data_IF_498426779922
#
_entry.id   IF_498426779922
#
_cell.length_a   1.000
_cell.length_b   1.000
_cell.length_c   1.000
_cell.angle_alpha   90.00
_cell.angle_beta   90.00
_cell.angle_gamma   90.00
#
_symmetry.space_group_name_H-M   'P 1'
#
loop_
_entity.id
_entity.type
_entity.pdbx_description
1 polymer ?
#
# COMPACT_ATOMS: atom_id res chain seq x y z
N UNK A 1 -2.84 -18.80 0.07
CA UNK A 1 -1.25 -19.04 -0.04
C UNK A 1 -0.81 -18.61 1.51
N UNK A 2 0.29 -19.11 2.34
CA UNK A 2 1.35 -18.74 3.40
C UNK A 2 1.96 -17.36 2.48
N UNK A 3 2.23 -16.60 3.54
CA UNK A 3 3.42 -15.55 3.44
C UNK A 3 5.00 -16.29 2.99
N UNK A 4 5.77 -16.00 1.89
CA UNK A 4 7.03 -16.54 1.51
C UNK A 4 7.81 -15.44 2.16
N UNK A 5 8.14 -15.82 3.62
CA UNK A 5 9.04 -15.18 4.25
C UNK A 5 10.50 -14.94 4.22
N UNK A 6 11.28 -16.15 3.36
CA UNK A 6 12.17 -16.43 2.78
C UNK A 6 12.75 -15.44 1.51
N UNK A 7 11.52 -15.31 0.59
CA UNK A 7 11.81 -14.78 -0.75
C UNK A 7 11.57 -13.48 -0.20
N UNK A 8 10.81 -13.10 0.90
CA UNK A 8 10.60 -11.57 0.73
C UNK A 8 11.53 -10.97 1.92
N UNK A 9 12.71 -12.01 2.72
CA UNK A 9 13.52 -11.34 3.05
C UNK A 9 14.73 -11.14 2.03
N UNK A 10 15.35 -12.26 1.20
CA UNK A 10 15.94 -12.13 -0.04
C UNK A 10 15.72 -10.90 -0.51
N UNK A 11 14.38 -10.54 -1.23
CA UNK A 11 14.16 -9.57 -1.68
C UNK A 11 14.53 -8.18 -1.11
N UNK A 12 13.92 -7.91 0.55
CA UNK A 12 14.61 -6.81 1.15
C UNK A 12 15.84 -6.02 1.05
N UNK A 13 16.75 -7.36 1.32
CA UNK A 13 17.79 -7.51 1.23
C UNK A 13 18.66 -6.98 -0.10
N UNK A 14 18.10 -6.79 -1.17
CA UNK A 14 18.11 -6.24 -2.29
C UNK A 14 18.16 -4.39 -1.98
N UNK A 15 17.06 -4.28 -1.68
CA UNK A 15 16.86 -3.02 -1.25
C UNK A 15 18.26 -1.99 -0.73
N UNK A 16 18.04 -0.71 -1.46
CA UNK A 16 19.53 -0.01 -0.87
C UNK A 16 19.50 0.54 0.37
N UNK A 17 20.50 0.76 0.87
CA UNK A 17 20.97 0.97 2.20
C UNK A 17 20.91 2.59 2.59
N UNK A 18 20.86 3.36 1.48
CA UNK A 18 20.97 5.09 1.89
C UNK A 18 19.65 5.78 2.02
N UNK A 19 19.81 6.77 2.74
CA UNK A 19 18.53 7.38 3.09
C UNK A 19 17.77 7.87 1.58
N UNK A 20 16.46 8.28 2.52
CA UNK A 20 15.83 8.86 0.94
C UNK A 20 13.86 8.65 1.08
N UNK A 21 13.44 8.37 0.14
CA UNK A 21 12.20 7.50 -0.23
C UNK A 21 11.52 6.70 -0.63
N UNK A 22 10.32 6.34 0.05
CA UNK A 22 10.52 4.55 -0.44
C UNK A 22 8.60 4.59 -0.72
N UNK A 23 8.02 3.81 -1.79
CA UNK A 23 6.62 4.32 -1.82
C UNK A 23 6.75 2.38 -2.40
N UNK A 24 5.23 2.05 -1.16
CA UNK A 24 4.94 1.17 -1.01
C UNK A 24 3.65 0.45 -2.42
N UNK A 25 3.88 -0.47 -2.88
CA UNK A 25 2.85 -1.17 -4.23
C UNK A 25 2.02 -1.97 -3.06
N UNK A 26 0.89 -2.03 -4.04
CA UNK A 26 -0.30 -3.40 -3.72
C UNK A 26 -0.01 -4.62 -4.64
N UNK A 27 -0.54 -5.49 -5.13
CA UNK A 27 -0.44 -6.57 -5.56
C UNK A 27 -0.51 -6.36 -7.24
N UNK A 28 -0.98 -5.04 -7.68
CA UNK A 28 -0.89 -4.38 -9.31
C UNK A 28 -0.22 -3.51 -9.36
N UNK A 29 0.83 -3.45 -8.40
CA UNK A 29 2.18 -2.16 -8.25
C UNK A 29 1.63 -1.04 -8.48
N UNK A 30 -0.09 -0.96 -8.00
CA UNK A 30 -0.64 0.68 -7.40
C UNK A 30 0.47 1.30 -6.27
N UNK A 31 0.58 2.45 -6.51
CA UNK A 31 1.36 2.96 -4.69
C UNK A 31 0.17 2.96 -3.66
N UNK A 32 -0.02 2.56 -2.95
CA UNK A 32 -0.50 2.94 -1.77
C UNK A 32 0.06 3.68 -0.55
N UNK A 33 1.39 3.53 -0.31
CA UNK A 33 1.88 4.47 0.95
C UNK A 33 3.28 5.24 0.44
N UNK A 34 3.52 6.10 0.78
CA UNK A 34 4.87 6.75 0.33
C UNK A 34 5.27 7.27 2.09
N UNK A 35 7.04 7.17 2.15
CA UNK A 35 7.29 6.84 3.37
C UNK A 35 8.83 7.50 3.01
N UNK A 36 9.30 8.06 4.22
CA UNK A 36 10.99 8.73 4.31
C UNK A 36 11.45 7.90 5.29
N UNK A 37 12.70 7.48 4.97
CA UNK A 37 14.37 7.06 5.96
C UNK A 37 15.25 7.94 5.94
N UNK A 38 15.50 8.24 7.05
CA UNK A 38 16.74 8.83 7.52
C UNK A 38 17.71 7.61 7.95
N UNK A 39 17.43 6.56 8.30
CA UNK A 39 18.08 5.30 8.59
C UNK A 39 18.96 4.26 7.67
N UNK A 40 18.23 4.94 6.37
CA UNK A 40 18.06 3.88 5.06
C UNK A 40 16.83 3.05 4.71
N UNK A 41 16.58 3.32 3.67
CA UNK A 41 15.24 2.47 3.39
C UNK A 41 15.05 0.94 3.57
N UNK A 42 16.12 0.47 3.12
CA UNK A 42 15.70 -0.90 3.46
C UNK A 42 15.48 -1.39 4.79
N UNK A 43 16.09 -0.81 6.15
CA UNK A 43 16.11 -0.89 7.32
C UNK A 43 14.34 -0.36 7.56
N UNK A 44 13.91 0.68 6.95
CA UNK A 44 12.95 0.82 7.34
C UNK A 44 11.81 0.10 7.01
N UNK A 45 11.92 0.01 5.59
CA UNK A 45 10.65 -1.10 5.12
C UNK A 45 10.90 -2.71 5.41
N UNK A 46 11.87 -3.14 6.20
CA UNK A 46 12.28 -4.08 6.85
C UNK A 46 11.44 -4.35 7.91
N UNK A 47 11.81 -3.31 8.91
CA UNK A 47 10.52 -2.77 9.88
C UNK A 47 9.18 -3.29 9.56
N UNK A 48 8.59 -2.48 8.49
CA UNK A 48 7.29 -2.26 7.96
C UNK A 48 6.34 -3.64 7.62
N UNK A 49 7.35 -4.72 7.08
CA UNK A 49 7.01 -6.12 6.27
C UNK A 49 7.26 -7.12 7.48
N UNK A 50 8.15 -7.23 8.51
CA UNK A 50 8.41 -7.55 9.51
C UNK A 50 7.85 -7.68 11.03
N UNK A 51 7.36 -6.21 11.16
CA UNK A 51 7.21 -5.94 12.53
C UNK A 51 5.53 -5.76 12.59
N UNK A 52 4.57 -6.13 13.23
CA UNK A 52 3.39 -5.56 13.91
C UNK A 52 3.65 -4.39 14.61
N UNK A 53 4.38 -4.33 15.15
CA UNK A 53 4.66 -2.79 16.26
C UNK A 53 5.22 -1.64 15.38
N UNK A 54 5.16 -1.78 13.72
CA UNK A 54 5.25 -0.79 12.52
C UNK A 54 4.71 0.14 13.09
N UNK A 55 4.74 1.89 12.66
CA UNK A 55 3.07 2.75 13.10
C UNK A 55 2.28 2.81 11.73
N UNK A 56 2.54 2.64 10.71
CA UNK A 56 1.87 2.00 10.02
C UNK A 56 1.15 1.24 9.69
N UNK A 57 1.21 -0.43 10.25
CA UNK A 57 0.77 -1.19 10.97
C UNK A 57 -0.05 -1.49 12.05
N UNK A 58 0.56 -1.03 12.92
CA UNK A 58 -0.12 -0.81 14.52
C UNK A 58 -1.21 0.37 14.26
N UNK A 59 -1.37 1.06 13.29
CA UNK A 59 -2.75 2.38 13.43
C UNK A 59 -3.50 1.41 12.05
N UNK A 60 -3.25 0.28 11.70
CA UNK A 60 -4.18 -0.43 10.49
C UNK A 60 -4.08 0.57 9.34
N UNK A 61 -2.89 1.70 9.25
CA UNK A 61 -2.73 2.20 7.55
C UNK A 61 -2.62 1.31 6.73
N UNK A 62 -1.53 0.42 6.48
CA UNK A 62 -1.39 -0.54 5.36
C UNK A 62 -1.33 -1.52 5.85
N UNK A 63 -2.24 -2.55 4.89
CA UNK A 63 -1.97 -4.35 5.08
C UNK A 63 -0.75 -4.54 4.40
N UNK A 64 0.12 -5.67 5.04
CA UNK A 64 1.64 -6.13 4.58
C UNK A 64 0.85 -7.33 3.63
N UNK A 65 -0.23 -7.75 3.82
CA UNK A 65 -0.36 -8.45 3.03
C UNK A 65 -0.70 -8.09 1.57
N UNK A 66 -0.93 -6.93 1.35
CA UNK A 66 -1.03 -6.18 0.02
C UNK A 66 0.16 -6.05 -0.96
N UNK A 67 1.46 -5.86 0.37
CA UNK A 67 2.57 -5.36 -0.38
C UNK A 67 3.95 -5.99 -1.26
N UNK A 68 3.44 -5.94 -2.05
CA UNK A 68 4.09 -6.96 -3.51
C UNK A 68 5.12 -6.03 -4.35
N UNK A 69 5.78 -5.04 -4.25
CA UNK A 69 6.28 -4.09 -4.28
C UNK A 69 7.16 -2.68 -4.08
N UNK A 70 7.96 -2.45 -3.94
CA UNK A 70 8.64 -1.18 -3.08
C UNK A 70 9.67 -0.50 -4.70
N UNK A 71 9.51 1.10 -4.33
CA UNK A 71 9.81 1.46 -5.28
C UNK A 71 10.80 2.59 -4.73
N UNK A 72 12.25 2.38 -4.92
CA UNK A 72 13.13 3.58 -3.53
C UNK A 72 13.52 4.52 -4.93
N UNK A 73 13.65 5.53 -3.77
CA UNK A 73 14.34 7.02 -4.09
C UNK A 73 15.44 7.44 -3.44
N UNK A 74 16.54 7.01 -3.05
CA UNK A 74 17.73 6.93 -2.61
C UNK A 74 18.31 8.58 -2.75
N UNK A 75 18.49 9.50 -1.90
CA UNK A 75 19.16 10.66 -1.79
C UNK A 75 20.59 11.30 -1.09
N UNK A 76 21.24 11.93 -1.66
CA UNK A 76 22.41 12.09 -0.79
C UNK A 76 22.25 12.79 0.39
N UNK A 77 21.40 14.03 0.11
CA UNK A 77 21.49 14.29 1.59
C UNK A 77 19.93 14.69 2.13
N UNK A 78 20.20 14.33 3.25
CA UNK A 78 19.22 14.29 4.32
C UNK A 78 17.91 15.29 4.21
N UNK A 79 18.24 16.52 3.81
CA UNK A 79 17.53 17.97 3.33
C UNK A 79 16.41 17.58 2.03
N UNK A 80 17.07 16.47 1.35
CA UNK A 80 16.33 16.47 0.48
C UNK A 80 14.67 15.36 0.66
N UNK A 81 15.07 14.59 1.51
CA UNK A 81 14.30 13.45 1.47
C UNK A 81 12.43 14.41 1.74
N UNK A 82 12.49 15.23 2.56
CA UNK A 82 11.27 15.61 2.70
C UNK A 82 10.42 16.66 1.87
N UNK A 83 10.89 17.26 0.78
CA UNK A 83 10.89 17.53 -0.59
C UNK A 83 10.44 16.26 -1.52
N UNK A 84 11.13 15.86 -1.75
CA UNK A 84 11.14 14.27 -2.57
C UNK A 84 9.60 13.76 -1.67
N UNK A 85 9.64 13.10 -0.72
CA UNK A 85 8.47 13.12 -0.10
C UNK A 85 7.10 13.39 -0.23
N UNK A 86 7.00 14.65 -0.35
CA UNK A 86 6.46 15.84 -0.70
C UNK A 86 5.77 15.36 -2.46
N UNK A 87 6.49 15.78 -3.09
CA UNK A 87 6.42 15.56 -4.21
C UNK A 87 6.35 14.06 -5.02
N UNK A 88 6.56 12.90 -4.43
CA UNK A 88 6.26 11.57 -4.57
C UNK A 88 4.73 11.35 -4.05
N UNK A 89 4.35 11.94 -3.16
CA UNK A 89 3.06 11.64 -2.51
C UNK A 89 1.52 12.59 -3.51
N UNK A 90 2.43 14.06 -3.90
CA UNK A 90 1.07 14.64 -4.70
C UNK A 90 1.20 14.00 -6.38
N UNK A 91 2.17 13.06 -6.34
CA UNK A 91 2.01 12.46 -7.61
C UNK A 91 1.39 11.38 -8.04
N UNK A 92 1.18 10.72 -6.87
CA UNK A 92 0.60 9.15 -6.44
C UNK A 92 -0.85 9.36 -6.12
N UNK A 93 -1.07 10.32 -5.21
CA UNK A 93 -2.51 10.67 -4.43
C UNK A 93 -3.54 10.61 -5.38
N UNK A 94 -3.24 11.48 -6.45
CA UNK A 94 -4.32 11.66 -7.54
C UNK A 94 -4.71 10.27 -7.96
N UNK A 95 -3.74 9.93 -8.22
CA UNK A 95 -4.26 8.39 -9.08
C UNK A 95 -5.00 7.10 -8.10
N UNK A 96 -4.28 7.13 -7.29
CA UNK A 96 -5.21 6.45 -6.17
C UNK A 96 -4.72 6.86 -4.76
N UNK A 97 -5.89 7.02 -4.04
CA UNK A 97 -5.92 7.89 -2.80
C UNK A 97 -4.47 6.91 -1.85
N UNK A 98 -3.46 7.46 -1.45
CA UNK A 98 -2.44 7.03 -0.56
C UNK A 98 -3.38 7.06 1.02
N UNK A 99 -2.61 5.92 1.31
CA UNK A 99 -3.20 5.55 2.86
C UNK A 99 -2.24 6.07 3.75
N UNK A 100 -1.52 6.97 3.29
CA UNK A 100 -0.98 8.03 4.44
C UNK A 100 -1.85 8.83 5.12
N UNK A 101 -1.75 8.92 6.46
CA UNK A 101 -2.33 9.77 7.15
C UNK A 101 -1.93 11.07 7.18
N UNK A 102 -0.89 12.02 6.60
CA UNK A 102 -0.91 13.32 6.85
C UNK A 102 -1.06 13.27 5.09
N UNK A 103 -1.01 14.62 4.50
CA UNK A 103 -0.38 14.94 3.77
C UNK A 103 0.55 16.00 3.96
N UNK A 104 1.95 15.77 2.65
CA UNK A 104 2.77 16.35 3.11
C UNK A 104 2.20 18.02 2.45
N UNK A 105 3.13 19.17 2.87
CA UNK A 105 2.89 20.27 2.06
C UNK A 105 3.18 20.45 0.40
N UNK A 106 2.20 21.40 -0.24
CA UNK A 106 2.33 20.82 -1.90
C UNK A 106 3.52 21.42 -2.39
N UNK A 107 4.47 20.81 -3.60
CA UNK A 107 5.49 20.94 -3.54
C UNK A 107 5.63 21.97 -4.51
N UNK A 108 6.83 22.46 -5.08
CA UNK A 108 6.95 23.61 -6.18
C UNK A 108 6.42 23.07 -7.63
N UNK A 109 5.29 24.12 -8.70
CA UNK A 109 4.76 23.60 -9.81
C UNK A 109 6.13 23.08 -10.43
N UNK A 110 5.93 22.52 -11.31
CA UNK A 110 6.77 22.05 -12.10
C UNK A 110 8.46 21.61 -12.35
N UNK A 111 8.30 20.59 -11.03
CA UNK A 111 9.30 19.86 -10.66
C UNK A 111 8.95 18.28 -11.40
N UNK A 112 9.96 18.19 -12.17
CA UNK A 112 9.87 16.39 -12.90
C UNK A 112 9.88 15.70 -10.96
N UNK A 113 9.04 14.65 -11.86
CA UNK A 113 9.02 13.14 -11.06
C UNK A 113 10.11 12.83 -11.28
N UNK A 114 10.98 12.50 -10.37
CA UNK A 114 11.95 11.14 -10.66
C UNK A 114 11.79 9.86 -10.73
N UNK A 115 12.57 8.86 -11.53
CA UNK A 115 12.16 7.34 -11.69
C UNK A 115 13.26 6.81 -10.52
N UNK A 116 12.29 5.62 -10.30
CA UNK A 116 12.91 4.86 -8.86
C UNK A 116 13.62 4.48 -9.47
N UNK A 117 15.07 4.68 -8.35
CA UNK A 117 16.49 3.90 -8.67
C UNK A 117 16.18 2.29 -8.55
N UNK A 118 15.47 2.18 -8.00
CA UNK A 118 15.06 0.70 -7.42
C UNK A 118 13.82 0.36 -7.94
N UNK A 119 12.91 -0.63 -8.57
CA UNK A 119 12.04 -1.44 -7.99
C UNK A 119 12.39 -2.91 -7.82
N UNK A 120 11.88 -3.24 -6.52
CA UNK A 120 11.78 -4.38 -5.70
C UNK A 120 10.52 -5.40 -5.17
N UNK A 121 10.59 -6.41 -5.97
CA UNK A 121 9.77 -7.20 -6.15
C UNK A 121 9.67 -7.92 -4.33
N UNK A 122 8.85 -7.95 -3.83
CA UNK A 122 8.91 -7.96 -1.90
C UNK A 122 8.09 -9.30 -1.79
N UNK A 123 7.61 -9.98 -3.02
CA UNK A 123 6.26 -11.09 -2.62
C UNK A 123 6.73 -11.95 -3.99
N UNK A 124 6.65 -13.32 -3.59
CA UNK A 124 7.02 -14.01 -4.80
C UNK A 124 6.22 -14.33 -6.12
N UNK A 125 6.02 -14.33 -7.21
CA UNK A 125 5.22 -14.35 -8.38
C UNK A 125 3.65 -15.26 -8.10
N UNK A 126 4.06 -16.77 -7.18
CA UNK A 126 3.23 -17.53 -7.34
C UNK A 126 2.65 -17.01 -6.12
N UNK A 127 3.20 -16.32 -4.45
CA UNK A 127 1.99 -15.61 -3.75
C UNK A 127 1.03 -14.62 -4.73
N UNK A 128 1.96 -13.90 -5.21
CA UNK A 128 1.13 -12.75 -6.08
C UNK A 128 0.26 -13.13 -6.79
N UNK A 129 0.35 -14.39 -7.44
CA UNK A 129 -0.90 -15.04 -8.46
C UNK A 129 -2.15 -15.35 -7.40
N UNK A 130 -1.53 -16.20 -6.43
CA UNK A 130 -2.91 -16.41 -5.26
C UNK A 130 -3.73 -15.81 -4.75
N UNK A 131 -2.64 -14.12 -4.48
CA UNK A 131 -3.45 -13.28 -3.78
C UNK A 131 -4.21 -12.54 -4.44
N UNK A 132 -4.19 -12.40 -5.88
CA UNK A 132 -4.97 -11.98 -7.14
C UNK A 132 -6.36 -12.01 -6.97
N UNK A 133 -6.21 -13.48 -6.86
CA UNK A 133 -7.82 -14.20 -6.73
C UNK A 133 -8.94 -13.11 -5.84
N UNK A 134 -9.98 -12.63 -6.43
CA UNK A 134 -11.17 -12.15 -6.05
C UNK A 134 -11.37 -12.72 -4.84
N UNK A 135 -11.51 -14.07 -5.03
CA UNK A 135 -12.19 -15.14 -3.28
C UNK A 135 -11.25 -14.83 -2.49
N UNK A 136 -10.04 -14.50 -2.18
CA UNK A 136 -8.91 -14.36 -1.09
C UNK A 136 -8.58 -13.05 -1.15
N UNK A 137 -9.11 -11.88 -2.14
CA UNK A 137 -8.23 -10.72 -2.16
C UNK A 137 -9.60 -10.06 -1.29
N UNK A 138 -11.21 -10.12 -1.63
CA UNK A 138 -12.23 -9.45 -1.55
C UNK A 138 -12.53 -9.13 0.16
N UNK A 139 -11.95 -10.90 1.11
CA UNK A 139 -12.34 -11.31 2.13
C UNK A 139 -11.26 -10.63 2.89
N UNK A 140 -9.94 -10.50 2.16
CA UNK A 140 -8.63 -10.01 2.99
C UNK A 140 -9.14 -8.03 2.77
N UNK A 141 -9.37 -7.90 2.33
CA UNK A 141 -10.08 -6.26 2.43
C UNK A 141 -10.99 -6.06 3.08
N UNK A 142 -12.15 -6.70 3.24
CA UNK A 142 -13.22 -6.44 4.12
C UNK A 142 -12.77 -6.69 5.40
N UNK A 143 -12.10 -7.69 5.78
CA UNK A 143 -11.33 -7.71 7.08
C UNK A 143 -10.42 -6.93 7.66
N UNK A 144 -9.35 -6.29 6.71
CA UNK A 144 -8.84 -5.30 7.55
C UNK A 144 -9.56 -3.45 7.39
N UNK A 145 -10.66 -3.72 6.46
CA UNK A 145 -11.63 -2.23 6.64
C UNK A 145 -12.71 -2.59 7.76
N UNK A 146 -12.74 -3.77 8.39
CA UNK A 146 -13.42 -3.61 9.81
C UNK A 146 -11.96 -3.08 10.93
N UNK A 147 -10.84 -4.44 10.99
CA UNK A 147 -10.17 -3.94 11.24
C UNK A 147 -9.85 -2.12 11.91
N UNK A 148 -9.69 -1.32 10.51
CA UNK A 148 -9.42 0.51 10.77
C UNK A 148 -10.58 0.90 11.51
N UNK A 149 -12.03 0.35 10.77
CA UNK A 149 -12.80 1.02 11.12
C UNK A 149 -12.95 0.71 13.18
N UNK A 150 -12.74 -0.21 13.74
CA UNK A 150 -12.74 -0.20 14.89
C UNK A 150 -11.29 0.37 15.79
N UNK A 151 -10.16 0.69 15.08
CA UNK A 151 -9.09 1.15 15.39
C UNK A 151 -10.02 2.91 15.56
N UNK A 152 -10.21 3.17 14.29
CA UNK A 152 -10.63 4.68 14.49
C UNK A 152 -11.74 4.90 15.18
N UNK A 153 -12.44 4.10 15.91
CA UNK A 153 -13.77 4.51 17.05
C UNK A 153 -13.08 4.47 18.19
N UNK A 154 -11.58 3.55 18.24
CA UNK A 154 -10.64 3.48 19.45
C UNK A 154 -10.23 4.69 19.70
N UNK A 155 -9.65 5.47 18.99
CA UNK A 155 -8.80 6.42 18.73
C UNK A 155 -9.27 7.86 18.56
N UNK A 156 -10.90 8.11 19.19
CA UNK A 156 -11.64 9.01 19.10
C UNK A 156 -11.16 9.73 17.47
N UNK A 157 -11.49 8.99 16.69
CA UNK A 157 -12.08 10.04 15.46
C UNK A 157 -10.68 10.63 14.28
N UNK A 158 -9.37 10.15 14.43
CA UNK A 158 -8.41 10.81 14.00
C UNK A 158 -8.73 11.19 12.73
N UNK A 159 -8.33 12.29 12.38
CA UNK A 159 -8.52 12.52 10.76
C UNK A 159 -7.57 11.85 9.67
N UNK A 160 -6.27 11.45 10.72
CA UNK A 160 -5.26 10.72 10.00
C UNK A 160 -5.54 9.35 9.63
N UNK A 161 -6.69 8.62 10.19
CA UNK A 161 -6.78 7.32 10.29
C UNK A 161 -8.37 7.09 9.37
N UNK A 162 -9.15 8.42 9.40
CA UNK A 162 -9.98 8.72 8.28
C UNK A 162 -9.42 8.78 7.00
N UNK A 163 -8.69 9.28 6.77
CA UNK A 163 -7.89 9.32 5.30
C UNK A 163 -7.16 8.00 4.89
N UNK A 164 -6.90 7.16 5.34
CA UNK A 164 -6.65 5.75 5.58
C UNK A 164 -7.98 4.89 5.54
N UNK A 165 -9.03 4.96 5.98
CA UNK A 165 -10.33 4.38 6.01
C UNK A 165 -10.71 4.59 5.21
N UNK A 166 -11.05 6.14 4.44
CA UNK A 166 -11.53 6.13 2.84
C UNK A 166 -10.77 5.50 1.81
N UNK A 167 -9.35 5.78 1.99
CA UNK A 167 -8.61 4.89 0.40
C UNK A 167 -8.71 3.33 0.86
N UNK A 168 -9.10 2.81 1.82
CA UNK A 168 -9.93 1.36 1.97
C UNK A 168 -10.60 0.96 1.34
N UNK A 169 -11.65 1.74 1.84
CA UNK A 169 -13.22 2.01 1.39
C UNK A 169 -13.24 1.59 -0.38
N UNK A 170 -12.14 2.68 -0.76
CA UNK A 170 -12.52 2.74 -2.51
C UNK A 170 -11.91 2.11 -2.88
N UNK A 171 -10.13 1.08 -2.56
CA UNK A 171 -10.26 -0.16 -3.06
C UNK A 171 -10.96 -1.45 -2.85
N UNK A 172 -12.18 -1.79 -1.74
CA UNK A 172 -12.81 -2.33 -1.26
C UNK A 172 -13.82 -2.32 -2.34
N UNK A 173 -14.49 -1.36 -2.59
CA UNK A 173 -15.64 -0.75 -3.54
C UNK A 173 -14.99 -1.19 -5.02
N UNK A 174 -14.04 -1.33 -5.29
CA UNK A 174 -13.11 -1.28 -7.11
C UNK A 174 -12.99 -2.98 -6.80
N UNK A 175 -12.82 -3.60 -5.67
CA UNK A 175 -12.77 -5.41 -5.59
C UNK A 175 -13.71 -6.15 -5.70
N UNK A 176 -14.99 -5.17 -5.07
CA UNK A 176 -16.34 -5.92 -4.86
C UNK A 176 -16.88 -5.49 -6.16
N UNK A 177 -16.69 -4.71 -6.78
CA UNK A 177 -17.65 -4.47 -8.59
C UNK A 177 -16.30 -5.39 -9.25
N UNK A 178 -15.17 -6.53 -9.23
CA UNK A 178 -14.58 -6.99 -9.75
C UNK A 178 -15.27 -7.92 -9.34
N UNK A 179 -15.40 -8.60 -7.95
CA UNK A 179 -16.35 -9.83 -7.72
C UNK A 179 -17.37 -10.03 -8.44
N UNK A 180 -18.37 -9.05 -8.27
CA UNK A 180 -19.97 -9.01 -9.06
C UNK A 180 -19.41 -9.35 -10.82
N UNK A 181 -18.64 -9.00 -11.14
CA UNK A 181 -18.54 -9.08 -12.06
C UNK A 181 -18.18 -10.41 -12.61
N UNK A 182 -17.95 -11.26 -11.90
CA UNK A 182 -17.76 -12.62 -12.01
C UNK A 182 -19.35 -13.46 -11.86
N UNK A 183 -20.29 -12.90 -11.55
CA UNK A 183 -21.57 -13.49 -11.51
C UNK A 183 -22.05 -13.06 -12.79
N UNK A 184 -22.12 -14.61 -13.53
CA UNK A 184 -22.82 -14.07 -14.91
C UNK A 184 -24.32 -13.46 -15.14
N UNK A 185 -24.50 -13.48 -16.14
CA UNK A 185 -26.11 -13.11 -16.20
C UNK A 185 -27.36 -13.93 -15.45
N UNK A 186 -27.82 -12.91 -14.61
CA UNK A 186 -28.90 -13.59 -13.96
C UNK A 186 -29.93 -14.09 -15.12
N UNK A 187 -30.06 -15.71 -14.97
CA UNK A 187 -30.88 -15.88 -15.66
C UNK A 187 -31.98 -16.03 -15.39
N UNK A 188 -33.37 -15.80 -15.59
CA UNK A 188 -34.71 -14.92 -15.62
C UNK A 188 -34.82 -16.69 -15.56
N UNK A 189 -35.26 -17.47 -14.43
CA UNK A 189 -36.01 -18.84 -14.42
C UNK A 189 -37.54 -18.19 -14.96
N UNK A 190 -37.73 -18.51 -15.77
CA UNK A 190 -39.30 -18.09 -16.72
C UNK A 190 -39.94 -18.99 -15.89
N UNK A 191 -40.63 -18.64 -14.97
CA UNK A 191 -41.95 -19.01 -14.19
C UNK A 191 -42.99 -19.30 -15.03
N UNK A 192 -42.99 -20.11 -16.12
CA UNK A 192 -43.97 -20.62 -17.06
C UNK A 192 -44.64 -21.66 -15.67
N UNK A 193 -45.84 -21.36 -15.42
CA UNK A 193 -46.81 -22.32 -15.14
C UNK A 193 -48.16 -21.81 -14.70
#
# INVERSE_FOLDING_TARGET
MAIDFAFRKRAVRTLTTRIGVYVLCDLDQVPIYVGQSRDGIRSRVARHLTSARSDIISNRQVDVWEIAWVLAYPVENSAEITPLEGLLFHHFNPQSQLMNGSTPPVPDAGIPIPEPAQVVQVMSDAEIADKLDPAQRLPRQANHYTQIVGHFLAVKNSPQIARAMNAHFERLSKYHGQLLGLAGPEVEDGEDA
#
